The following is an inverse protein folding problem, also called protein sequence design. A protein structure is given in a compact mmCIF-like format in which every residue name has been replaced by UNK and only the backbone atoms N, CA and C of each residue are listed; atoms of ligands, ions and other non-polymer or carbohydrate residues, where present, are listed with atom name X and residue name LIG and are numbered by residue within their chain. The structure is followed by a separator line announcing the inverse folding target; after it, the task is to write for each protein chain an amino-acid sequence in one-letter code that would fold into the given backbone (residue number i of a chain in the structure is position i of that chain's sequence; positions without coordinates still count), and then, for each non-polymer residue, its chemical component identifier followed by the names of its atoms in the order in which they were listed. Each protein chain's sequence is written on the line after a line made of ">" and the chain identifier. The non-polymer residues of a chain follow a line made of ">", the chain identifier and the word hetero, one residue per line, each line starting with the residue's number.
data_IF_690777210671
#
_entry.id   IF_690777210671
#
_cell.length_a   1.000
_cell.length_b   1.000
_cell.length_c   1.000
_cell.angle_alpha   90.00
_cell.angle_beta   90.00
_cell.angle_gamma   90.00
#
_symmetry.space_group_name_H-M   'P 1'
#
loop_
_entity.id
_entity.type
_entity.pdbx_description
1 polymer ?
#
# COMPACT_ATOMS: atom_id res chain seq x y z
N UNK A 1 -29.60 26.03 -43.66
CA UNK A 1 -30.33 25.91 -42.44
C UNK A 1 -28.77 25.14 -41.69
N UNK A 2 -28.16 25.88 -41.16
CA UNK A 2 -26.89 25.73 -40.12
C UNK A 2 -27.62 25.08 -39.07
N UNK A 3 -27.28 23.40 -38.99
CA UNK A 3 -27.59 23.00 -37.45
C UNK A 3 -26.54 22.88 -36.84
N UNK A 4 -26.60 24.13 -36.16
CA UNK A 4 -25.50 23.66 -34.77
C UNK A 4 -25.99 23.00 -33.96
N UNK A 5 -24.92 21.59 -33.63
CA UNK A 5 -25.26 20.72 -33.14
C UNK A 5 -24.72 21.52 -31.24
N UNK A 6 -25.18 21.34 -30.83
CA UNK A 6 -24.98 21.89 -29.28
C UNK A 6 -23.95 21.67 -28.42
N UNK A 7 -22.68 21.73 -28.63
CA UNK A 7 -21.82 21.48 -27.92
C UNK A 7 -21.80 21.25 -26.83
N UNK A 8 -22.12 19.73 -26.04
CA UNK A 8 -22.59 19.56 -25.37
C UNK A 8 -21.27 20.10 -24.11
N UNK A 9 -21.14 20.63 -23.15
CA UNK A 9 -20.51 21.06 -22.30
C UNK A 9 -20.31 19.95 -21.04
N UNK A 10 -19.35 19.02 -21.39
CA UNK A 10 -18.99 18.10 -20.50
C UNK A 10 -18.50 18.92 -19.45
N UNK A 11 -18.25 19.26 -18.32
CA UNK A 11 -17.32 19.32 -17.32
C UNK A 11 -16.18 18.51 -17.34
N UNK A 12 -14.95 19.13 -17.18
CA UNK A 12 -13.87 18.39 -16.99
C UNK A 12 -13.02 18.59 -16.30
N UNK A 13 -13.22 17.59 -15.24
CA UNK A 13 -12.68 17.28 -14.10
C UNK A 13 -11.24 16.81 -14.17
N UNK A 14 -10.58 18.09 -13.70
CA UNK A 14 -8.80 17.94 -13.68
C UNK A 14 -8.81 16.96 -12.28
N UNK A 15 -7.78 15.98 -12.33
CA UNK A 15 -7.64 14.92 -10.90
C UNK A 15 -6.10 15.18 -11.17
N UNK A 16 -5.35 15.09 -10.08
CA UNK A 16 -4.20 15.61 -9.84
C UNK A 16 -3.85 14.17 -8.88
N UNK A 17 -3.07 13.54 -9.18
CA UNK A 17 -2.94 12.06 -8.65
C UNK A 17 -1.17 12.35 -8.29
N UNK A 18 -0.89 12.16 -6.94
CA UNK A 18 0.49 11.97 -6.37
C UNK A 18 0.97 10.93 -6.34
N UNK A 19 1.81 10.54 -7.10
CA UNK A 19 3.07 9.10 -7.02
C UNK A 19 3.61 8.91 -5.75
N UNK A 20 3.45 7.80 -5.11
CA UNK A 20 4.20 7.74 -3.99
C UNK A 20 5.69 7.49 -4.78
N UNK A 21 6.21 7.67 -3.47
CA UNK A 21 8.00 7.71 -3.50
C UNK A 21 8.41 6.07 -2.97
N UNK A 22 8.67 5.12 -3.67
CA UNK A 22 9.16 3.58 -3.44
C UNK A 22 10.51 3.78 -2.34
N UNK A 23 10.10 2.78 -1.71
CA UNK A 23 11.18 3.22 -0.52
C UNK A 23 11.73 2.32 -0.78
N UNK A 24 13.59 2.43 -1.08
CA UNK A 24 14.40 1.07 -1.70
C UNK A 24 14.45 0.70 0.27
N UNK A 25 14.49 -0.60 0.21
CA UNK A 25 14.84 -0.95 1.60
C UNK A 25 13.94 -1.27 2.99
N UNK A 26 14.48 -1.87 3.95
CA UNK A 26 13.77 -2.08 5.04
C UNK A 26 12.90 -0.93 6.16
N UNK A 27 11.72 -0.85 6.17
CA UNK A 27 11.07 0.16 7.03
C UNK A 27 11.38 -0.06 8.49
N UNK A 28 11.76 0.54 9.21
CA UNK A 28 12.40 0.69 10.50
C UNK A 28 11.05 1.44 11.52
N UNK A 29 10.21 0.62 12.57
CA UNK A 29 9.07 1.35 13.15
C UNK A 29 9.85 2.05 14.15
N UNK A 30 9.21 2.96 14.72
CA UNK A 30 9.66 3.63 16.11
C UNK A 30 9.98 2.81 17.68
N UNK A 31 8.73 1.27 17.06
CA UNK A 31 9.16 0.42 18.07
C UNK A 31 10.44 -0.45 17.94
N UNK A 32 11.08 -0.33 16.97
CA UNK A 32 12.34 -1.53 16.59
C UNK A 32 11.95 -2.22 15.46
N UNK A 33 10.57 -2.45 15.10
CA UNK A 33 10.29 -3.50 14.29
C UNK A 33 10.94 -2.88 12.80
N UNK A 34 11.80 -3.72 12.24
CA UNK A 34 11.70 -3.71 11.13
C UNK A 34 10.78 -4.48 10.13
N UNK A 35 10.50 -3.94 8.91
CA UNK A 35 9.61 -4.53 7.98
C UNK A 35 10.32 -4.61 6.85
N UNK A 36 10.34 -5.87 6.01
CA UNK A 36 10.91 -5.91 4.38
C UNK A 36 9.76 -6.07 3.64
N UNK A 37 9.79 -6.03 2.01
CA UNK A 37 9.19 -7.13 0.99
C UNK A 37 9.24 -7.99 1.59
N UNK A 38 8.13 -8.69 1.13
CA UNK A 38 8.21 -10.24 1.33
C UNK A 38 7.93 -10.78 3.20
N UNK A 39 8.02 -9.81 3.84
CA UNK A 39 7.89 -10.28 5.21
C UNK A 39 6.41 -10.90 5.57
N UNK A 40 5.84 -11.77 6.41
CA UNK A 40 4.15 -11.85 6.96
C UNK A 40 4.14 -10.87 8.04
N UNK A 41 2.73 -10.24 8.00
CA UNK A 41 3.02 -9.61 8.64
C UNK A 41 0.31 -9.94 8.89
N UNK A 42 0.39 -9.57 10.21
CA UNK A 42 -1.10 -9.51 10.25
C UNK A 42 -1.76 -8.39 10.91
N UNK A 43 -2.74 -7.84 10.54
CA UNK A 43 -4.04 -7.07 10.40
C UNK A 43 -5.26 -7.52 11.11
N UNK A 44 -5.69 -7.23 12.20
CA UNK A 44 -6.87 -7.10 13.00
C UNK A 44 -8.06 -7.82 12.34
N UNK A 45 -8.34 -6.78 10.94
CA UNK A 45 -9.65 -7.38 10.58
C UNK A 45 -9.19 -8.22 9.28
N UNK A 46 -8.00 -8.17 8.56
CA UNK A 46 -7.41 -8.55 7.11
C UNK A 46 -7.22 -10.34 7.32
N UNK A 47 -6.31 -10.63 8.49
CA UNK A 47 -5.68 -11.47 8.97
C UNK A 47 -4.21 -11.33 8.33
N UNK A 48 -4.11 -12.30 8.30
CA UNK A 48 -2.13 -12.81 7.38
C UNK A 48 -1.88 -12.18 5.93
N UNK A 49 -1.41 -11.50 5.78
CA UNK A 49 -0.59 -11.01 4.13
C UNK A 49 0.62 -11.06 3.87
N UNK A 50 0.80 -10.84 3.25
CA UNK A 50 2.49 -11.15 2.83
C UNK A 50 2.63 -9.11 2.05
N UNK A 51 3.75 -8.79 3.00
CA UNK A 51 4.62 -7.21 2.26
C UNK A 51 4.83 -7.50 0.73
N UNK A 52 3.87 -6.71 0.12
CA UNK A 52 4.86 -6.83 -1.33
C UNK A 52 5.71 -5.66 -1.69
N UNK A 53 5.65 -4.83 -1.30
CA UNK A 53 6.09 -3.17 -1.47
C UNK A 53 6.10 -2.37 -0.53
N UNK A 54 6.54 -1.21 -0.42
CA UNK A 54 6.59 -0.05 0.76
C UNK A 54 6.99 1.07 -0.24
N UNK A 55 6.01 2.08 0.36
CA UNK A 55 6.32 3.41 -0.15
C UNK A 55 5.70 4.15 0.63
N UNK A 56 6.27 5.88 0.10
CA UNK A 56 5.72 6.41 1.09
C UNK A 56 5.16 7.92 0.36
N UNK A 57 4.44 8.10 0.45
CA UNK A 57 3.24 9.35 0.17
C UNK A 57 3.80 10.86 0.74
N UNK A 58 4.37 12.25 0.50
CA UNK A 58 4.50 13.12 1.55
C UNK A 58 3.42 13.48 2.08
N UNK A 59 2.27 13.51 1.69
CA UNK A 59 0.67 13.45 2.59
C UNK A 59 0.67 13.23 3.43
N UNK A 60 0.38 11.24 3.20
CA UNK A 60 0.29 10.61 3.97
C UNK A 60 1.08 9.41 4.57
N UNK A 61 2.40 9.85 4.59
CA UNK A 61 2.80 9.26 5.29
C UNK A 61 3.75 7.77 4.41
N UNK A 62 4.25 6.95 4.93
CA UNK A 62 5.04 4.96 4.55
C UNK A 62 3.40 4.64 4.85
N UNK A 63 3.39 3.83 3.46
CA UNK A 63 2.43 3.04 3.39
C UNK A 63 2.37 1.32 3.06
N UNK A 64 2.46 -0.13 3.16
CA UNK A 64 2.57 -0.88 2.69
C UNK A 64 1.45 -1.54 1.94
N UNK A 65 1.93 -1.77 1.10
CA UNK A 65 1.17 -2.84 -0.28
C UNK A 65 1.38 -4.18 -0.39
N UNK A 66 0.26 -4.84 0.63
CA UNK A 66 -0.11 -6.51 0.84
C UNK A 66 -0.84 -6.99 0.13
N UNK A 67 -0.67 -8.33 -0.06
CA UNK A 67 -1.45 -9.17 -0.64
C UNK A 67 -2.02 -10.18 0.87
N UNK A 68 -3.49 -10.14 0.82
CA UNK A 68 -3.73 -10.58 2.05
C UNK A 68 -4.74 -12.36 1.36
N UNK A 69 -4.33 -12.25 0.73
CA UNK A 69 -5.10 -13.89 -0.17
C UNK A 69 -6.20 -13.54 -0.36
N UNK A 70 -7.23 -14.26 0.34
CA UNK A 70 -8.57 -14.03 -0.21
C UNK A 70 -9.02 -12.73 -0.40
N UNK A 71 -8.48 -11.54 0.77
CA UNK A 71 -9.06 -10.44 0.80
C UNK A 71 -8.89 -9.06 -0.58
N UNK A 72 -7.70 -9.66 -0.97
CA UNK A 72 -7.06 -8.94 -2.39
C UNK A 72 -5.53 -8.17 -2.10
N UNK A 73 -5.33 -7.37 -2.66
CA UNK A 73 -4.14 -6.43 -2.19
C UNK A 73 -4.65 -4.92 -2.18
N UNK A 74 -3.93 -4.61 -0.88
CA UNK A 74 -4.56 -3.53 -0.21
C UNK A 74 -2.93 -2.64 0.13
N UNK A 75 -3.37 -1.54 0.44
CA UNK A 75 -2.85 -0.56 0.60
C UNK A 75 -3.00 -0.74 2.50
N UNK A 76 -1.97 -0.45 3.57
CA UNK A 76 -1.61 -0.25 5.06
C UNK A 76 -1.47 0.43 5.30
N UNK A 77 -1.50 1.49 6.41
CA UNK A 77 -0.65 1.96 7.28
C UNK A 77 0.82 1.44 8.27
N UNK A 78 1.45 1.07 8.11
CA UNK A 78 2.48 0.25 9.13
C UNK A 78 2.02 -0.17 10.74
N UNK A 79 1.49 0.59 11.29
CA UNK A 79 1.08 1.22 12.43
C UNK A 79 -0.44 -0.05 12.79
N UNK A 80 -1.02 -0.54 11.96
CA UNK A 80 -2.10 -1.17 12.00
C UNK A 80 -1.76 -2.41 11.93
N UNK A 81 -0.36 -3.25 11.67
CA UNK A 81 0.14 -4.22 11.21
C UNK A 81 1.01 -4.88 12.45
N UNK A 82 0.91 -5.88 12.41
CA UNK A 82 1.97 -6.74 13.95
C UNK A 82 3.04 -7.59 12.33
N UNK A 83 4.28 -7.60 12.81
CA UNK A 83 5.27 -8.65 12.45
C UNK A 83 5.13 -9.87 12.66
N UNK A 84 5.04 -10.98 11.89
CA UNK A 84 5.10 -12.34 12.66
C UNK A 84 6.21 -12.94 12.24
N UNK A 85 6.67 -13.54 13.06
CA UNK A 85 7.80 -14.33 13.57
C UNK A 85 7.96 -15.21 11.62
N UNK A 86 8.75 -14.65 11.08
CA UNK A 86 9.56 -15.80 9.72
C UNK A 86 9.82 -17.14 10.57
N UNK A 87 8.88 -18.44 10.21
CA UNK A 87 9.37 -19.56 10.65
C UNK A 87 10.97 -19.65 10.51
N UNK A 88 12.20 -19.66 11.19
CA UNK A 88 12.95 -19.79 11.07
C UNK A 88 13.34 -21.15 10.95
N UNK A 89 14.27 -21.52 9.72
CA UNK A 89 14.09 -22.88 8.90
C UNK A 89 15.24 -23.68 9.88
N UNK A 90 14.51 -23.89 11.08
CA UNK A 90 15.56 -25.00 11.86
C UNK A 90 16.25 -26.18 10.89
N UNK A 91 18.09 -25.36 10.64
CA UNK A 91 18.54 -25.73 9.67
C UNK A 91 19.11 -27.25 10.44
N UNK A 92 18.35 -28.09 10.66
CA UNK A 92 19.16 -29.47 11.31
C UNK A 92 20.55 -30.11 10.80
#
# INVERSE_FOLDING_TARGET
>A
MDEKDPKQNIPQVEMEMQLPDILDGPLVLENGVTLNEGDTVEHSELGKGKILRIWTYTTLGTCLYVDWGANGKKEVHPGYVNKLASAAKETR
#
